data_IF_518998216304
#
_entry.id   IF_518998216304
#
_cell.length_a   1.000
_cell.length_b   1.000
_cell.length_c   1.000
_cell.angle_alpha   90.00
_cell.angle_beta   90.00
_cell.angle_gamma   90.00
#
_symmetry.space_group_name_H-M   'P 1'
#
loop_
_entity.id
_entity.type
_entity.pdbx_description
1 polymer ?
#
# COMPACT_ATOMS: atom_id res chain seq x y z
N UNK A 1 -5.24 -0.49 6.92
CA UNK A 1 -4.77 -1.41 7.15
C UNK A 1 -4.14 -2.51 8.29
N UNK A 2 -4.36 -3.78 8.88
CA UNK A 2 -4.41 -4.66 9.90
C UNK A 2 -3.49 -5.87 9.71
N UNK A 3 -2.54 -6.84 10.61
CA UNK A 3 -2.34 -7.76 10.52
C UNK A 3 -3.19 -8.60 11.37
N UNK A 4 -3.24 -10.08 11.44
CA UNK A 4 -3.74 -11.06 12.34
C UNK A 4 -2.66 -11.35 13.19
N UNK A 5 -2.37 -11.90 14.29
CA UNK A 5 -1.45 -12.80 15.13
C UNK A 5 -1.95 -14.20 15.08
N UNK A 6 -1.30 -14.90 15.87
CA UNK A 6 -1.42 -16.64 15.31
C UNK A 6 -2.42 -16.92 16.43
N UNK A 7 -3.02 -15.93 17.31
CA UNK A 7 -4.39 -16.18 18.15
C UNK A 7 -5.72 -15.68 17.58
N UNK A 8 -5.90 -15.57 16.03
CA UNK A 8 -6.90 -14.50 15.58
C UNK A 8 -7.54 -12.97 15.68
N UNK A 9 -6.23 -12.93 16.80
CA UNK A 9 -6.40 -10.86 17.20
C UNK A 9 -5.84 -10.41 15.84
N UNK A 10 -6.86 -9.05 15.39
CA UNK A 10 -6.38 -7.97 14.39
C UNK A 10 -5.88 -7.16 15.07
N UNK A 11 -4.71 -6.91 14.74
CA UNK A 11 -3.98 -5.50 15.00
C UNK A 11 -4.01 -4.19 14.03
N UNK A 12 -4.62 -2.99 14.07
CA UNK A 12 -4.82 -1.72 13.35
C UNK A 12 -3.29 -1.63 13.35
N UNK A 13 -2.47 -1.20 12.35
CA UNK A 13 -1.61 -0.94 11.71
C UNK A 13 -1.80 0.67 11.50
N UNK A 14 -2.77 1.08 10.41
CA UNK A 14 -3.06 2.62 10.18
C UNK A 14 -4.29 2.51 9.70
N UNK A 15 -4.89 3.52 10.06
CA UNK A 15 -5.84 4.41 8.70
C UNK A 15 -5.81 4.95 7.84
N UNK A 16 -6.14 5.33 6.48
CA UNK A 16 -5.66 5.37 5.41
C UNK A 16 -6.88 6.56 4.95
N UNK A 17 -6.74 7.79 4.73
CA UNK A 17 -7.89 8.92 4.31
C UNK A 17 -7.55 8.90 2.72
N UNK A 18 -8.93 9.79 1.72
CA UNK A 18 -8.57 10.38 0.08
C UNK A 18 -7.20 10.92 0.63
N UNK A 19 -7.15 10.41 -0.69
CA UNK A 19 -5.59 11.34 -1.13
C UNK A 19 -4.30 10.65 -1.13
N UNK A 20 -4.27 9.70 -0.32
CA UNK A 20 -3.42 8.78 0.26
C UNK A 20 -2.67 8.03 -0.87
N UNK A 21 -1.47 7.43 -1.07
CA UNK A 21 -1.36 6.47 -1.21
C UNK A 21 -0.68 5.50 -0.34
N UNK A 22 -0.98 4.17 -0.11
CA UNK A 22 -1.09 2.79 0.64
C UNK A 22 -0.94 1.85 -0.09
N UNK A 23 0.22 0.98 0.71
CA UNK A 23 0.48 -0.63 0.30
C UNK A 23 0.94 -0.95 1.61
N UNK A 24 1.37 -2.19 1.50
CA UNK A 24 2.78 -3.03 2.40
C UNK A 24 3.76 -2.64 1.73
N UNK A 25 4.43 -1.58 2.40
CA UNK A 25 5.63 -0.59 1.86
C UNK A 25 7.22 -1.65 1.65
N UNK A 26 6.97 -2.75 2.77
CA UNK A 26 8.05 -3.62 2.96
C UNK A 26 7.92 -4.77 2.04
N UNK A 27 6.73 -5.01 1.90
CA UNK A 27 6.38 -6.01 0.61
C UNK A 27 6.68 -5.44 -0.57
N UNK A 28 6.29 -4.82 -1.13
CA UNK A 28 6.44 -3.73 -2.33
C UNK A 28 8.11 -3.29 -2.43
N UNK A 29 9.14 -3.03 -1.42
CA UNK A 29 10.47 -2.59 -1.82
C UNK A 29 11.25 -4.14 -1.65
N UNK A 30 10.94 -5.02 -0.94
CA UNK A 30 11.70 -6.21 -0.44
C UNK A 30 11.19 -7.64 -2.03
N UNK A 31 9.72 -7.13 -2.49
CA UNK A 31 9.23 -8.13 -3.34
C UNK A 31 9.24 -9.17 -2.88
N UNK A 32 8.31 -9.16 -1.53
CA UNK A 32 7.84 -10.62 -0.51
C UNK A 32 6.64 -10.29 -0.72
N UNK A 33 5.63 -11.52 -0.51
CA UNK A 33 4.23 -11.60 -0.32
C UNK A 33 3.91 -10.19 0.99
N UNK A 34 3.01 -10.05 0.69
CA UNK A 34 2.31 -9.05 1.74
C UNK A 34 1.63 -9.86 3.20
N UNK A 35 2.49 -8.77 4.26
CA UNK A 35 1.86 -9.69 5.39
C UNK A 35 0.77 -8.79 6.26
N UNK A 36 0.44 -7.57 5.60
CA UNK A 36 -1.06 -6.67 6.11
C UNK A 36 -2.35 -6.98 5.15
N UNK A 37 -2.95 -7.12 5.67
CA UNK A 37 -4.02 -7.21 5.11
C UNK A 37 -4.80 -5.33 4.69
N UNK A 38 -5.70 -5.12 3.73
CA UNK A 38 -6.28 -3.89 3.59
C UNK A 38 -7.64 -4.26 3.15
N UNK A 39 -8.64 -3.74 3.96
CA UNK A 39 -10.01 -3.63 3.98
C UNK A 39 -10.16 -2.01 4.16
N UNK A 40 -11.56 -1.39 3.32
CA UNK A 40 -12.03 -0.65 3.21
C UNK A 40 -13.10 -0.51 4.51
N UNK A 41 -13.74 0.47 5.57
CA UNK A 41 -14.15 0.70 6.44
C UNK A 41 -15.67 1.78 6.44
N UNK A 42 -15.32 2.00 5.14
CA UNK A 42 -16.46 2.37 4.34
C UNK A 42 -16.92 2.76 3.12
N UNK A 43 -17.38 2.91 2.13
CA UNK A 43 -17.65 2.90 0.60
C UNK A 43 -16.66 3.53 0.68
N UNK A 44 -15.83 2.97 -0.57
CA UNK A 44 -14.40 3.53 -1.23
C UNK A 44 -14.44 3.40 -2.47
N UNK A 45 -13.85 4.61 -3.24
CA UNK A 45 -13.24 4.49 -4.79
C UNK A 45 -11.45 4.95 -4.20
N UNK A 46 -10.93 3.37 -5.14
CA UNK A 46 -9.61 3.88 -4.96
C UNK A 46 -8.77 3.29 -6.12
N UNK A 47 -8.10 3.88 -6.61
CA UNK A 47 -6.97 3.58 -7.75
C UNK A 47 -5.89 2.31 -7.47
N UNK A 48 -6.06 1.42 -8.22
CA UNK A 48 -4.98 0.28 -8.14
C UNK A 48 -3.64 0.68 -9.23
N UNK A 49 -2.44 0.65 -8.55
CA UNK A 49 -1.63 0.31 -9.78
C UNK A 49 -0.64 -1.15 -9.20
N UNK A 50 0.05 -1.51 -10.28
CA UNK A 50 0.70 -2.62 -10.21
C UNK A 50 2.24 -2.01 -10.13
N UNK A 51 3.08 -2.53 -9.28
CA UNK A 51 4.13 -2.52 -8.92
C UNK A 51 5.01 -2.16 -10.16
N UNK A 52 5.07 -3.04 -10.90
CA UNK A 52 5.65 -2.57 -12.98
C UNK A 52 4.77 -1.39 -12.98
N UNK A 53 3.60 -0.98 -12.86
CA UNK A 53 3.14 0.31 -13.75
C UNK A 53 3.61 1.56 -12.78
N UNK A 54 4.49 1.13 -11.32
CA UNK A 54 4.52 2.11 -10.67
C UNK A 54 6.17 2.72 -10.81
N UNK A 55 7.01 1.74 -11.48
CA UNK A 55 8.55 1.60 -11.58
C UNK A 55 8.67 1.73 -12.76
N UNK A 56 7.78 1.58 -14.06
CA UNK A 56 7.55 2.33 -15.07
C UNK A 56 7.28 4.45 -15.34
N UNK A 57 6.48 4.22 -14.01
CA UNK A 57 6.37 6.06 -13.41
C UNK A 57 7.45 6.50 -13.02
N UNK A 58 8.34 6.21 -12.35
CA UNK A 58 9.47 6.75 -12.02
C UNK A 58 10.34 6.93 -13.09
N UNK A 59 10.73 5.59 -13.72
CA UNK A 59 11.68 5.96 -15.09
C UNK A 59 11.31 6.61 -16.11
N UNK A 60 9.70 6.91 -16.50
CA UNK A 60 9.45 8.04 -17.42
C UNK A 60 9.57 9.34 -16.61
N UNK A 61 9.15 9.71 -15.75
CA UNK A 61 9.64 11.41 -15.79
C UNK A 61 9.49 11.22 -14.09
N UNK A 62 10.84 12.55 -14.01
CA UNK A 62 11.16 12.78 -12.25
C UNK A 62 9.94 13.58 -11.37
N UNK A 63 8.99 13.62 -11.70
CA UNK A 63 7.62 13.97 -11.27
C UNK A 63 7.16 13.10 -10.45
N UNK A 64 7.39 11.74 -10.67
CA UNK A 64 6.65 10.26 -9.79
C UNK A 64 7.95 10.07 -8.94
N UNK A 65 8.97 11.12 -8.70
CA UNK A 65 10.16 10.39 -7.38
C UNK A 65 9.79 10.96 -6.44
N UNK A 66 9.45 11.87 -6.59
CA UNK A 66 9.01 12.89 -5.47
C UNK A 66 10.05 12.73 -4.18
N UNK A 67 11.18 13.26 -4.26
CA UNK A 67 12.26 13.40 -3.50
C UNK A 67 12.44 14.53 -3.28
N UNK A 68 11.74 16.19 -2.72
CA UNK A 68 11.89 17.29 -2.15
C UNK A 68 10.92 17.70 -1.63
#
# INVERSE_FOLDING_TARGET
MYYENEYGTEHIKSFITEGQFFTDYRSFLTDTPSFLSIQALEDTSCALFTKQTVERLYERHICWERCR
#
